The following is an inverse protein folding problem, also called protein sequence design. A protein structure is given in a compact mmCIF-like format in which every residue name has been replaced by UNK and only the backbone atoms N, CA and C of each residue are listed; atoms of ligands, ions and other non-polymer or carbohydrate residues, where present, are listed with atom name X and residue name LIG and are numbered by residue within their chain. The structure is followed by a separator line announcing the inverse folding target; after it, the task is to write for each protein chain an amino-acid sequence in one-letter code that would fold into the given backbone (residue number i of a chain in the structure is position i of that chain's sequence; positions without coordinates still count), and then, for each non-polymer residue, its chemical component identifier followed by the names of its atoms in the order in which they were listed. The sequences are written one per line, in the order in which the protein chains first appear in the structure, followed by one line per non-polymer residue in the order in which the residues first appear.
data_IF_119099921797
#
_entry.id   IF_119099921797
#
_cell.length_a   1.000
_cell.length_b   1.000
_cell.length_c   1.000
_cell.angle_alpha   90.00
_cell.angle_beta   90.00
_cell.angle_gamma   90.00
#
_symmetry.space_group_name_H-M   'P 1'
#
loop_
_entity.id
_entity.type
_entity.pdbx_description
1 polymer ?
#
# COMPACT_ATOMS: atom_id res chain seq x y z
N UNK A 1 -1.27 -5.78 15.81
CA UNK A 1 0.40 -5.64 15.44
C UNK A 1 0.68 -4.38 13.95
N UNK A 2 1.64 -4.04 14.03
CA UNK A 2 1.69 -2.89 13.06
C UNK A 2 3.27 -2.79 12.39
N UNK A 3 2.48 -2.32 11.33
CA UNK A 3 3.24 -1.97 10.40
C UNK A 3 3.69 -0.59 10.23
N UNK A 4 5.02 0.16 10.31
CA UNK A 4 5.80 1.03 9.45
C UNK A 4 6.38 1.31 8.74
N UNK A 5 6.74 2.33 8.26
CA UNK A 5 7.58 2.41 7.04
C UNK A 5 7.55 2.05 5.86
N UNK A 6 6.32 1.08 5.29
CA UNK A 6 6.14 0.39 4.14
C UNK A 6 6.77 0.63 3.11
N UNK A 7 6.27 2.28 2.57
CA UNK A 7 6.73 2.69 1.61
C UNK A 7 8.12 3.18 1.47
N UNK A 8 8.87 2.40 2.49
CA UNK A 8 10.29 2.51 1.71
C UNK A 8 10.82 0.76 1.38
N UNK A 9 9.63 0.09 1.27
CA UNK A 9 9.54 -1.30 0.46
C UNK A 9 8.91 -1.69 -0.63
N UNK A 10 8.53 -0.51 -1.07
CA UNK A 10 8.09 -0.64 -2.54
C UNK A 10 9.09 -0.77 -3.59
N UNK A 11 8.25 -2.37 -4.62
CA UNK A 11 9.08 -2.46 -5.31
C UNK A 11 10.60 -3.42 -5.02
N UNK A 12 10.50 -3.78 -3.45
CA UNK A 12 11.01 -5.06 -3.23
C UNK A 12 10.38 -6.33 -3.44
N UNK A 13 10.65 -6.85 -4.10
CA UNK A 13 10.00 -8.15 -4.36
C UNK A 13 9.96 -9.06 -3.17
N UNK A 14 11.33 -9.07 -2.50
CA UNK A 14 11.30 -9.80 -1.14
C UNK A 14 10.91 -9.45 0.06
N UNK A 15 10.85 -8.08 0.88
CA UNK A 15 10.02 -8.15 1.48
C UNK A 15 8.96 -8.42 1.36
N UNK A 16 8.68 -9.28 3.48
CA UNK A 16 7.70 -9.29 3.65
C UNK A 16 7.39 -9.15 4.87
N UNK A 17 5.92 -8.65 5.38
CA UNK A 17 5.27 -8.56 6.55
C UNK A 17 4.68 -9.60 7.10
N UNK A 18 5.14 -9.85 9.01
CA UNK A 18 5.96 -9.96 9.55
C UNK A 18 6.78 -10.29 9.48
N UNK A 19 8.84 -9.78 9.45
CA UNK A 19 9.73 -10.59 9.29
C UNK A 19 10.18 -11.60 10.22
N UNK A 20 9.30 -11.84 11.07
CA UNK A 20 9.33 -13.32 11.26
C UNK A 20 7.40 -13.61 11.92
N UNK A 21 7.38 -14.85 11.47
CA UNK A 21 5.69 -15.62 11.71
C UNK A 21 5.34 -14.90 10.76
N UNK A 22 3.98 -15.35 11.21
CA UNK A 22 2.67 -14.79 10.11
C UNK A 22 1.26 -14.19 10.78
N UNK A 23 0.76 -13.32 9.86
CA UNK A 23 -0.69 -12.52 10.74
C UNK A 23 -1.60 -13.33 9.61
N UNK A 24 -2.84 -13.71 10.85
CA UNK A 24 -3.40 -14.90 10.14
C UNK A 24 -3.22 -15.60 9.38
N UNK A 25 -1.94 -16.68 9.37
CA UNK A 25 -1.52 -17.26 8.17
C UNK A 25 -1.27 -16.76 7.00
N UNK A 26 -0.75 -15.49 7.28
CA UNK A 26 -0.19 -14.69 5.95
C UNK A 26 1.06 -13.60 6.23
N UNK A 27 1.74 -13.89 5.35
CA UNK A 27 3.17 -12.89 4.53
C UNK A 27 2.36 -11.87 3.78
N UNK A 28 2.24 -10.64 4.52
CA UNK A 28 2.08 -9.27 3.03
C UNK A 28 3.16 -9.19 2.53
N UNK A 29 3.01 -8.32 1.05
CA UNK A 29 4.00 -7.72 0.41
C UNK A 29 4.08 -6.01 0.74
N UNK A 30 4.56 -5.79 0.45
CA UNK A 30 4.72 -3.83 0.69
C UNK A 30 3.12 -3.32 0.15
N UNK A 31 3.82 -3.72 -1.54
CA UNK A 31 2.17 -3.55 -2.28
C UNK A 31 0.62 -3.82 -1.80
N UNK A 32 0.66 -4.70 -0.94
CA UNK A 32 -0.70 -5.07 -0.26
C UNK A 32 -0.77 -4.71 0.71
N UNK A 33 0.50 -4.31 1.35
CA UNK A 33 -0.11 -3.58 3.20
C UNK A 33 -0.29 -1.87 2.54
N UNK A 34 0.38 -1.16 1.14
CA UNK A 34 -0.33 -0.27 0.99
C UNK A 34 -1.54 0.07 0.17
N UNK A 35 -2.00 -0.88 -0.50
CA UNK A 35 -3.44 -1.49 -1.37
C UNK A 35 -4.16 -1.61 0.55
N UNK A 36 -3.93 -1.52 1.46
CA UNK A 36 -5.09 -1.55 2.32
C UNK A 36 -5.42 0.03 3.06
N UNK A 37 -4.45 0.89 2.78
CA UNK A 37 -4.37 2.15 3.32
C UNK A 37 -4.95 2.50 1.90
N UNK A 38 -4.71 2.92 1.32
CA UNK A 38 -5.32 2.90 -0.33
C UNK A 38 -6.80 2.59 -0.10
N UNK A 39 -7.33 1.55 0.16
CA UNK A 39 -8.71 0.96 0.71
C UNK A 39 -9.69 1.62 1.69
N UNK A 40 -8.67 2.29 2.70
CA UNK A 40 -9.10 3.42 3.74
C UNK A 40 -9.42 4.29 3.51
N UNK A 41 -8.46 5.15 2.68
CA UNK A 41 -8.39 6.47 2.59
C UNK A 41 -9.45 6.82 1.16
N UNK A 42 -9.99 6.07 0.39
CA UNK A 42 -10.77 5.44 -0.53
C UNK A 42 -12.31 5.19 0.17
N UNK A 43 -12.62 4.65 1.04
CA UNK A 43 -13.71 4.40 1.62
C UNK A 43 -14.03 5.76 2.91
N UNK A 44 -13.22 6.66 3.56
CA UNK A 44 -13.18 7.82 3.96
C UNK A 44 -13.91 8.52 3.17
N UNK A 45 -13.21 8.77 1.67
CA UNK A 45 -13.15 9.93 0.88
C UNK A 45 -14.63 9.28 0.24
N UNK A 46 -15.17 8.00 0.23
CA UNK A 46 -16.48 7.79 -0.54
C UNK A 46 -17.61 8.11 0.46
N UNK A 47 -17.35 8.20 2.04
CA UNK A 47 -18.14 8.27 3.09
C UNK A 47 -18.75 9.72 3.28
N UNK A 48 -17.38 11.03 3.10
CA UNK A 48 -17.48 12.12 2.91
C UNK A 48 -17.83 12.54 1.46
N UNK A 49 -18.17 12.38 0.21
CA UNK A 49 -18.57 13.07 -0.79
C UNK A 49 -20.31 12.21 -1.01
N UNK A 50 -20.39 11.09 -0.16
CA UNK A 50 -21.60 10.24 -0.71
C UNK A 50 -21.72 9.37 -2.18
N UNK A 51 -20.74 9.10 -2.84
CA UNK A 51 -20.50 8.29 -3.73
C UNK A 51 -19.38 7.64 -3.86
N UNK A 52 -18.91 6.90 -5.18
CA UNK A 52 -18.26 6.04 -5.40
C UNK A 52 -16.90 6.50 -6.10
N UNK A 53 -15.92 6.40 -5.11
CA UNK A 53 -14.67 7.11 -6.13
C UNK A 53 -13.53 5.81 -6.81
N UNK A 54 -13.80 6.09 -8.11
CA UNK A 54 -13.10 5.23 -9.15
C UNK A 54 -11.55 5.50 -9.50
N UNK A 55 -11.31 6.72 -9.82
CA UNK A 55 -10.14 7.08 -10.40
C UNK A 55 -9.36 7.98 -9.23
N UNK A 56 -8.02 7.71 -8.96
CA UNK A 56 -7.01 8.83 -8.41
C UNK A 56 -6.02 9.07 -8.76
N UNK A 57 -4.87 9.61 -8.47
CA UNK A 57 -3.63 10.63 -9.09
C UNK A 57 -2.72 10.03 -7.49
N UNK A 58 -1.99 8.93 -7.81
CA UNK A 58 -0.88 8.86 -7.24
C UNK A 58 0.29 9.42 -6.96
N UNK A 59 0.79 10.52 -5.79
CA UNK A 59 2.12 10.77 -6.10
C UNK A 59 3.12 10.20 -5.28
N UNK A 60 4.53 10.30 -6.33
CA UNK A 60 5.52 9.25 -5.90
C UNK A 60 6.73 10.27 -5.97
N UNK A 61 7.97 9.78 -5.38
CA UNK A 61 8.99 10.78 -4.81
C UNK A 61 9.74 10.57 -6.83
N UNK A 62 10.11 11.58 -6.67
CA UNK A 62 10.96 11.68 -7.77
C UNK A 62 12.13 11.37 -8.21
N UNK A 63 12.56 10.19 -7.08
CA UNK A 63 13.85 9.20 -7.47
C UNK A 63 13.44 8.01 -7.64
N UNK A 64 12.11 7.53 -7.74
CA UNK A 64 11.19 6.31 -7.98
C UNK A 64 11.55 5.95 -9.65
N UNK A 65 12.09 4.64 -9.69
CA UNK A 65 12.57 3.95 -10.98
C UNK A 65 10.89 3.40 -11.25
N UNK A 66 10.68 2.93 -12.61
CA UNK A 66 9.62 2.32 -12.99
C UNK A 66 9.11 1.47 -12.47
N UNK A 67 9.43 0.33 -11.67
CA UNK A 67 9.13 -0.39 -10.99
C UNK A 67 8.56 -0.07 -9.88
N UNK A 68 8.96 0.49 -9.15
CA UNK A 68 8.51 1.70 -8.26
C UNK A 68 7.62 2.24 -8.09
N UNK A 69 7.35 3.19 -9.41
CA UNK A 69 6.24 4.27 -9.78
C UNK A 69 4.91 2.76 -9.81
N UNK A 70 5.56 1.87 -10.50
CA UNK A 70 4.64 0.56 -11.18
C UNK A 70 3.96 0.29 -10.20
N UNK A 71 4.25 -0.02 -9.25
CA UNK A 71 4.03 -0.91 -7.63
C UNK A 71 3.18 0.24 -6.80
N UNK A 72 3.19 1.47 -7.23
CA UNK A 72 2.47 2.22 -6.36
C UNK A 72 1.25 2.66 -6.85
#
# INVERSE_FOLDING_TARGET
RTARSVKRHMGDAHWRFPDHGDIDGTRYRAQELSARVLQKLKRDAESYLGEDVTDAVITVPAYFDDHQRQAT
#
